data_IF_677861809539
#
_entry.id   IF_677861809539
#
_cell.length_a   1.000
_cell.length_b   1.000
_cell.length_c   1.000
_cell.angle_alpha   90.00
_cell.angle_beta   90.00
_cell.angle_gamma   90.00
#
_symmetry.space_group_name_H-M   'P 1'
#
loop_
_entity.id
_entity.type
_entity.pdbx_description
1 polymer ?
#
# COMPACT_ATOMS: atom_id res chain seq x y z
N UNK A 1 -31.72 -25.15 -12.70
CA UNK A 1 -32.18 -23.76 -13.95
C UNK A 1 -32.20 -23.75 -15.30
N UNK A 2 -33.01 -23.66 -16.36
CA UNK A 2 -33.16 -23.71 -17.61
C UNK A 2 -31.56 -22.26 -18.26
N UNK A 3 -30.81 -23.12 -18.87
CA UNK A 3 -29.85 -22.13 -20.03
C UNK A 3 -30.78 -20.41 -20.27
N UNK A 4 -31.64 -21.38 -20.79
CA UNK A 4 -33.18 -20.19 -21.47
C UNK A 4 -33.66 -19.10 -20.71
N UNK A 5 -34.35 -19.94 -19.23
CA UNK A 5 -34.92 -18.70 -18.26
C UNK A 5 -33.58 -18.06 -17.72
N UNK A 6 -32.46 -18.64 -18.07
CA UNK A 6 -31.22 -17.39 -16.92
C UNK A 6 -30.97 -16.31 -18.04
N UNK A 7 -31.10 -16.56 -19.25
CA UNK A 7 -30.72 -15.55 -20.69
C UNK A 7 -31.46 -14.75 -20.44
N UNK A 8 -33.03 -14.93 -20.37
CA UNK A 8 -33.82 -14.19 -20.39
C UNK A 8 -34.12 -12.99 -18.92
N UNK A 9 -33.68 -13.72 -18.07
CA UNK A 9 -33.64 -13.12 -16.73
C UNK A 9 -32.19 -12.09 -16.98
N UNK A 10 -31.46 -12.39 -17.25
CA UNK A 10 -30.24 -11.75 -17.75
C UNK A 10 -30.00 -10.14 -18.83
N UNK A 11 -31.08 -10.57 -19.69
CA UNK A 11 -31.75 -10.35 -20.73
C UNK A 11 -30.51 -10.14 -21.81
N UNK A 12 -29.50 -11.21 -21.89
CA UNK A 12 -28.64 -11.22 -22.21
C UNK A 12 -28.63 -11.97 -23.77
N UNK A 13 -28.37 -12.43 -25.08
CA UNK A 13 -28.80 -12.86 -26.60
C UNK A 13 -27.85 -14.42 -25.92
N UNK A 14 -28.49 -15.27 -26.23
CA UNK A 14 -27.54 -16.89 -25.79
C UNK A 14 -26.48 -16.95 -26.56
N UNK A 15 -26.24 -16.15 -28.05
CA UNK A 15 -25.00 -16.43 -28.74
C UNK A 15 -23.65 -15.76 -28.58
N UNK A 16 -24.17 -14.59 -27.07
CA UNK A 16 -23.23 -14.12 -26.37
C UNK A 16 -22.93 -15.00 -24.52
N UNK A 17 -23.89 -15.54 -24.39
CA UNK A 17 -23.89 -16.78 -23.18
C UNK A 17 -22.87 -17.96 -23.29
N UNK A 18 -23.27 -18.10 -24.74
CA UNK A 18 -22.50 -19.31 -25.32
C UNK A 18 -20.98 -19.13 -26.08
N UNK A 19 -20.69 -17.53 -26.15
CA UNK A 19 -19.25 -17.45 -26.36
C UNK A 19 -19.02 -17.40 -25.29
N UNK A 20 -17.75 -18.61 -25.18
CA UNK A 20 -16.39 -18.59 -24.14
C UNK A 20 -15.72 -17.27 -23.83
N UNK A 21 -15.15 -17.15 -22.82
CA UNK A 21 -14.58 -15.59 -23.18
C UNK A 21 -13.25 -15.95 -23.26
N UNK A 22 -12.50 -15.14 -24.25
CA UNK A 22 -11.26 -15.40 -24.75
C UNK A 22 -10.38 -15.80 -24.03
N UNK A 23 -10.16 -15.89 -22.50
CA UNK A 23 -9.57 -16.21 -21.62
C UNK A 23 -9.77 -18.21 -21.38
N UNK A 24 -10.37 -18.45 -21.92
CA UNK A 24 -10.86 -19.66 -21.61
C UNK A 24 -11.19 -20.63 -22.81
N UNK A 25 -10.97 -20.31 -23.95
CA UNK A 25 -10.30 -20.55 -25.36
C UNK A 25 -9.49 -21.81 -25.29
N UNK A 26 -9.16 -23.21 -25.97
CA UNK A 26 -8.25 -23.95 -26.52
C UNK A 26 -6.83 -22.95 -26.83
N UNK A 27 -6.96 -22.21 -27.46
CA UNK A 27 -6.16 -21.51 -28.06
C UNK A 27 -5.47 -20.31 -27.87
N UNK A 28 -5.83 -19.98 -26.11
CA UNK A 28 -4.61 -19.53 -25.62
C UNK A 28 -3.18 -19.04 -25.62
N UNK A 29 -2.82 -18.36 -26.56
CA UNK A 29 -1.33 -17.92 -26.49
C UNK A 29 -0.93 -18.07 -25.05
N UNK A 30 -1.38 -17.97 -23.59
CA UNK A 30 -1.06 -17.60 -22.26
C UNK A 30 -1.29 -18.41 -21.60
N UNK A 31 -1.84 -19.82 -22.12
CA UNK A 31 -2.23 -20.75 -21.29
C UNK A 31 -0.93 -21.62 -20.73
N UNK A 32 0.33 -21.93 -21.14
CA UNK A 32 1.43 -22.12 -20.30
C UNK A 32 1.95 -20.79 -19.54
N UNK A 33 1.96 -19.92 -20.07
CA UNK A 33 2.53 -18.50 -18.45
C UNK A 33 1.57 -18.72 -17.76
N UNK A 34 0.09 -18.64 -17.85
CA UNK A 34 -1.00 -19.10 -16.72
C UNK A 34 -0.32 -19.88 -16.09
N UNK A 35 -0.21 -21.17 -16.43
CA UNK A 35 0.39 -22.66 -15.62
C UNK A 35 1.66 -22.48 -14.71
N UNK A 36 2.74 -21.73 -15.05
CA UNK A 36 3.83 -21.25 -14.68
C UNK A 36 3.73 -20.14 -13.39
N UNK A 37 2.62 -18.80 -13.83
CA UNK A 37 2.68 -18.26 -12.69
C UNK A 37 2.02 -18.52 -11.83
N UNK A 38 1.35 -19.99 -12.03
CA UNK A 38 -0.20 -20.66 -11.12
C UNK A 38 0.91 -22.00 -9.91
N UNK A 39 2.33 -22.14 -10.75
CA UNK A 39 2.89 -22.94 -9.99
C UNK A 39 3.70 -22.25 -9.18
N UNK A 40 4.49 -20.90 -9.04
CA UNK A 40 5.05 -20.26 -9.28
C UNK A 40 4.42 -19.36 -7.41
N UNK A 41 3.12 -19.40 -7.54
CA UNK A 41 2.79 -18.65 -6.79
C UNK A 41 2.30 -19.55 -5.57
N UNK A 42 2.83 -21.10 -5.91
CA UNK A 42 1.69 -22.31 -4.85
C UNK A 42 3.08 -22.25 -4.57
N UNK A 43 4.33 -22.08 -4.63
CA UNK A 43 5.64 -22.08 -4.22
C UNK A 43 6.14 -21.21 -3.48
N UNK A 44 5.48 -19.76 -4.04
CA UNK A 44 5.41 -18.39 -3.00
C UNK A 44 4.57 -18.01 -2.72
N UNK A 45 4.32 -17.98 -1.52
CA UNK A 45 2.78 -17.33 -0.78
C UNK A 45 2.51 -16.07 -0.79
N UNK A 46 3.65 -15.52 -0.44
CA UNK A 46 4.13 -13.65 -0.54
C UNK A 46 4.75 -13.45 -1.10
N UNK A 47 3.91 -13.97 -2.58
CA UNK A 47 5.18 -12.95 -3.47
C UNK A 47 3.78 -12.48 -4.49
N UNK A 48 3.96 -11.11 -4.56
CA UNK A 48 3.15 -10.38 -5.83
C UNK A 48 3.51 -10.52 -7.11
N UNK A 49 2.51 -9.85 -8.09
CA UNK A 49 3.08 -9.83 -9.45
C UNK A 49 4.12 -9.46 -9.81
N UNK A 50 4.59 -8.63 -9.11
CA UNK A 50 6.38 -7.52 -8.85
C UNK A 50 7.31 -9.09 -8.74
N UNK A 51 7.58 -9.71 -8.35
CA UNK A 51 8.10 -10.26 -7.50
C UNK A 51 8.34 -11.84 -8.78
N UNK A 52 6.66 -12.21 -9.07
CA UNK A 52 6.47 -12.94 -10.55
C UNK A 52 7.34 -12.33 -11.53
N UNK A 53 7.39 -11.29 -11.93
CA UNK A 53 7.61 -10.56 -13.07
C UNK A 53 9.35 -10.80 -12.98
N UNK A 54 9.94 -9.76 -11.90
CA UNK A 54 11.36 -10.52 -11.66
C UNK A 54 11.91 -11.95 -11.82
N UNK A 55 11.16 -12.85 -10.79
CA UNK A 55 11.75 -14.52 -11.68
C UNK A 55 11.81 -14.63 -13.12
N UNK A 56 10.10 -14.30 -13.62
CA UNK A 56 10.55 -14.79 -15.22
C UNK A 56 11.38 -14.06 -16.24
N UNK A 57 12.13 -13.14 -15.52
CA UNK A 57 12.76 -12.19 -16.37
C UNK A 57 14.37 -12.57 -15.98
N UNK A 58 14.52 -13.42 -14.70
CA UNK A 58 16.10 -13.64 -14.26
C UNK A 58 16.42 -15.37 -15.17
N UNK A 59 14.84 -15.97 -14.37
CA UNK A 59 15.38 -17.52 -14.23
C UNK A 59 15.08 -18.31 -15.20
N UNK A 60 13.91 -17.62 -15.75
CA UNK A 60 13.45 -18.19 -17.39
C UNK A 60 13.89 -17.32 -18.93
N UNK A 61 14.65 -15.81 -18.24
CA UNK A 61 14.92 -14.99 -19.51
C UNK A 61 13.63 -14.81 -20.64
N UNK A 62 12.65 -14.88 -20.11
CA UNK A 62 11.57 -14.13 -21.05
C UNK A 62 11.65 -12.79 -21.36
N UNK A 63 11.15 -12.28 -22.41
CA UNK A 63 10.86 -11.13 -22.76
C UNK A 63 9.68 -10.74 -22.45
N UNK A 64 8.76 -11.05 -20.94
CA UNK A 64 7.22 -10.91 -21.10
C UNK A 64 6.77 -9.21 -20.74
N UNK A 65 6.08 -8.32 -21.51
CA UNK A 65 5.84 -7.35 -21.00
C UNK A 65 4.86 -7.28 -19.48
N UNK A 66 5.83 -6.82 -18.53
CA UNK A 66 4.90 -6.14 -17.21
C UNK A 66 3.13 -6.52 -17.28
N UNK A 67 2.84 -5.88 -18.26
CA UNK A 67 1.41 -5.51 -18.29
C UNK A 67 0.56 -6.58 -18.18
N UNK A 68 1.28 -7.28 -18.96
CA UNK A 68 0.29 -9.10 -19.46
C UNK A 68 0.65 -9.75 -18.17
N UNK A 69 2.30 -9.82 -17.49
CA UNK A 69 1.76 -10.78 -16.29
C UNK A 69 1.04 -10.00 -15.52
N UNK A 70 0.81 -8.85 -15.46
CA UNK A 70 -0.31 -7.89 -14.28
C UNK A 70 -1.70 -8.33 -14.75
N UNK A 71 -2.39 -8.38 -15.76
CA UNK A 71 -2.95 -8.53 -16.33
C UNK A 71 -3.92 -10.30 -16.23
N UNK A 72 -3.00 -10.83 -16.43
CA UNK A 72 -2.96 -12.44 -15.93
C UNK A 72 -3.25 -12.89 -14.91
N UNK A 73 -2.69 -12.23 -13.50
CA UNK A 73 -2.24 -12.13 -12.13
C UNK A 73 -3.74 -11.77 -11.71
N UNK A 74 -3.97 -11.01 -12.33
CA UNK A 74 -5.24 -10.61 -11.86
C UNK A 74 -6.70 -11.42 -12.27
N UNK A 75 -6.57 -11.79 -13.55
CA UNK A 75 -7.10 -12.47 -13.99
C UNK A 75 -7.40 -14.08 -13.39
N UNK A 76 -6.73 -14.69 -12.88
CA UNK A 76 -6.34 -15.35 -12.29
C UNK A 76 -6.58 -15.81 -10.46
N UNK A 77 -6.91 -14.17 -10.08
CA UNK A 77 -7.36 -14.35 -9.00
C UNK A 77 -6.53 -14.48 -7.99
N UNK A 78 -5.34 -13.96 -7.94
CA UNK A 78 -3.54 -14.44 -7.24
C UNK A 78 -3.48 -12.86 -6.88
N UNK A 79 -4.56 -11.97 -6.58
CA UNK A 79 -3.82 -10.56 -6.08
C UNK A 79 -3.70 -10.44 -4.52
N UNK A 80 -3.27 -10.57 -3.43
CA UNK A 80 -2.61 -10.75 -1.93
C UNK A 80 -3.35 -10.02 -1.66
N UNK A 81 -4.69 -10.04 -0.87
CA UNK A 81 -5.21 -9.04 0.11
C UNK A 81 -3.97 -8.16 0.56
N UNK A 82 -4.28 -6.55 0.56
CA UNK A 82 -3.19 -5.85 1.31
C UNK A 82 -3.66 -6.10 2.65
N UNK A 83 -2.68 -6.68 3.31
CA UNK A 83 -3.33 -6.26 4.80
C UNK A 83 -3.36 -4.95 5.66
N UNK A 84 -4.63 -4.38 5.49
CA UNK A 84 -4.48 -2.76 5.88
C UNK A 84 -3.82 -2.84 7.45
N UNK A 85 -3.37 -1.76 7.55
CA UNK A 85 -2.65 -1.85 8.88
C UNK A 85 -3.65 -1.34 9.90
N UNK A 86 -4.73 -2.05 10.76
CA UNK A 86 -5.96 -1.61 11.48
C UNK A 86 -4.86 -0.61 12.43
N UNK A 87 -6.32 0.73 11.95
CA UNK A 87 -5.90 2.18 13.15
C UNK A 87 -6.01 1.87 14.73
N UNK A 88 -5.26 2.44 15.28
CA UNK A 88 -5.60 2.18 16.52
C UNK A 88 -6.24 2.46 17.18
N UNK A 89 -7.77 1.89 17.35
CA UNK A 89 -8.36 2.55 17.94
C UNK A 89 -8.12 2.33 19.76
N UNK A 90 -7.82 3.22 19.84
CA UNK A 90 -7.79 3.92 21.39
C UNK A 90 -7.71 5.60 21.53
N UNK A 91 -8.38 6.32 22.80
CA UNK A 91 -7.98 7.30 22.99
C UNK A 91 -6.69 6.81 23.67
N UNK A 92 -5.27 8.31 23.42
CA UNK A 92 -4.26 7.76 24.25
C UNK A 92 -4.35 8.21 25.80
N UNK A 93 -3.64 7.03 26.44
CA UNK A 93 -3.82 7.14 27.37
C UNK A 93 -3.23 8.44 28.46
N UNK A 94 -2.03 9.29 27.49
CA UNK A 94 -1.81 10.60 27.63
C UNK A 94 -2.30 11.54 27.07
N UNK A 95 -2.38 12.68 28.19
CA UNK A 95 -3.63 13.62 27.96
C UNK A 95 -2.27 13.92 26.27
N UNK A 96 -2.57 15.34 25.82
CA UNK A 96 -2.32 16.06 24.44
C UNK A 96 -1.97 17.22 25.01
N UNK A 97 -0.54 17.45 25.67
CA UNK A 97 -0.08 18.77 26.36
C UNK A 97 0.41 19.73 25.19
N UNK A 98 -0.37 20.52 24.74
CA UNK A 98 -0.33 21.64 23.83
C UNK A 98 1.24 22.41 24.54
N UNK A 99 2.31 22.43 23.55
CA UNK A 99 3.28 23.08 23.73
C UNK A 99 3.17 24.66 23.79
N UNK A 100 3.80 25.44 25.10
CA UNK A 100 3.00 26.49 25.41
C UNK A 100 4.45 27.89 24.59
N UNK A 101 5.27 27.10 24.41
CA UNK A 101 6.63 27.93 23.28
C UNK A 101 7.21 26.47 22.77
N UNK A 102 8.54 27.05 21.64
CA UNK A 102 9.31 26.41 21.13
C UNK A 102 10.26 25.72 22.03
N UNK A 103 10.59 24.50 22.11
CA UNK A 103 11.42 23.59 22.97
C UNK A 103 10.73 23.53 24.36
N UNK A 104 10.27 23.90 24.82
CA UNK A 104 9.03 23.37 25.27
C UNK A 104 8.56 21.95 26.10
N UNK A 105 8.05 21.21 24.78
CA UNK A 105 7.67 19.99 24.89
C UNK A 105 8.92 19.12 24.20
N UNK A 106 9.41 17.96 24.41
CA UNK A 106 10.32 17.02 24.40
C UNK A 106 9.49 15.91 23.76
N UNK A 107 9.31 15.16 22.83
CA UNK A 107 8.26 13.97 22.91
C UNK A 107 9.27 13.05 23.32
N UNK A 108 9.55 12.63 24.27
CA UNK A 108 10.27 11.10 24.91
C UNK A 108 9.00 10.01 24.98
N UNK A 109 8.89 9.04 24.54
CA UNK A 109 8.41 8.37 24.52
C UNK A 109 9.27 7.31 26.11
N UNK A 110 8.73 7.57 27.21
CA UNK A 110 9.47 6.62 28.31
C UNK A 110 8.44 5.94 29.43
N UNK A 111 8.37 4.89 29.58
CA UNK A 111 7.48 4.32 30.13
C UNK A 111 8.00 4.03 31.42
N UNK A 112 7.40 4.37 32.72
CA UNK A 112 7.26 3.87 34.07
C UNK A 112 8.09 4.87 34.81
N UNK A 113 7.87 5.58 35.27
CA UNK A 113 7.83 5.56 37.50
C UNK A 113 7.38 6.88 37.54
N UNK A 114 6.45 6.95 38.04
CA UNK A 114 6.38 8.32 38.88
C UNK A 114 7.41 8.64 40.20
N UNK A 115 7.96 9.67 40.24
CA UNK A 115 8.95 10.59 41.28
C UNK A 115 8.54 11.48 40.47
N UNK A 116 7.51 12.31 41.68
CA UNK A 116 7.59 13.71 41.99
C UNK A 116 8.17 14.71 42.97
N UNK A 117 9.45 15.05 41.95
CA UNK A 117 10.18 16.41 42.45
C UNK A 117 11.05 16.69 41.34
N UNK A 118 10.79 17.92 40.50
CA UNK A 118 11.84 18.77 39.89
C UNK A 118 11.27 20.25 39.86
N UNK A 119 11.63 20.62 41.28
CA UNK A 119 11.78 21.96 41.37
C UNK A 119 12.86 22.87 40.16
N UNK A 120 11.98 24.25 39.92
CA UNK A 120 13.31 24.80 38.45
C UNK A 120 13.49 25.75 39.19
N UNK A 121 14.98 25.33 39.61
CA UNK A 121 16.25 26.32 40.04
C UNK A 121 16.48 27.49 39.68
N UNK A 122 16.28 29.03 39.31
CA UNK A 122 16.80 29.77 38.58
C UNK A 122 18.12 30.11 37.94
N UNK A 123 18.76 29.99 36.58
CA UNK A 123 19.43 31.06 37.15
C UNK A 123 20.16 31.41 34.74
N UNK A 124 19.39 32.14 34.35
CA UNK A 124 19.81 33.44 33.42
C UNK A 124 21.44 32.80 32.69
N UNK A 125 20.97 33.11 31.51
CA UNK A 125 22.39 33.70 30.55
C UNK A 125 21.51 33.60 29.13
N UNK A 126 20.76 34.75 28.84
CA UNK A 126 21.53 35.54 27.38
C UNK A 126 22.57 35.55 26.43
N UNK A 127 21.69 34.65 25.45
CA UNK A 127 22.90 35.09 24.32
C UNK A 127 21.61 35.30 22.73
N UNK A 128 21.29 37.03 23.17
CA UNK A 128 20.92 37.91 22.01
C UNK A 128 21.82 37.27 20.67
N UNK A 129 21.59 35.76 20.25
CA UNK A 129 21.63 36.26 18.64
C UNK A 129 20.98 37.56 17.53
N UNK A 130 21.60 38.45 17.85
CA UNK A 130 20.96 39.29 16.85
C UNK A 130 20.86 38.78 15.25
N UNK A 131 20.02 38.64 14.78
CA UNK A 131 20.33 37.95 13.07
C UNK A 131 19.51 39.11 12.40
N UNK A 132 21.02 40.14 11.89
CA UNK A 132 20.81 41.28 10.93
C UNK A 132 20.45 40.80 9.76
N UNK A 133 19.05 40.85 9.41
CA UNK A 133 18.01 41.27 8.25
C UNK A 133 18.50 42.45 7.60
N UNK A 134 19.16 42.72 6.84
CA UNK A 134 19.31 44.13 5.72
C UNK A 134 17.97 43.55 5.01
N UNK A 135 17.16 44.42 5.33
CA UNK A 135 15.99 44.62 3.97
C UNK A 135 16.27 45.54 3.76
N UNK A 136 16.41 46.16 1.93
CA UNK A 136 15.85 47.36 1.45
C UNK A 136 14.50 46.94 0.69
N UNK A 137 13.57 47.54 1.16
CA UNK A 137 12.41 48.53 0.97
C UNK A 137 12.54 49.01 -0.32
N UNK A 138 11.93 48.12 -1.69
CA UNK A 138 11.60 49.31 -2.28
C UNK A 138 10.58 49.71 -2.67
N UNK A 139 9.73 51.15 -2.35
CA UNK A 139 8.69 51.54 -3.31
C UNK A 139 8.75 52.55 -4.45
N UNK A 140 8.07 51.58 -5.27
CA UNK A 140 7.15 52.47 -6.68
C UNK A 140 6.71 51.66 -7.09
#
# INVERSE_FOLDING_TARGET
MSERFACKVVRLPRSTYRRLPLAQTPGDPDAALRSQLREYSTKNPCHGFRRAWAHLRYDQQQLVNKKKIHRLWCEEGLPRRVRVRRKKTGRSTYPQVAADAANVVWAAGVEGELSSSISPSTARRSRSRRWSTSTPANPC
#
